data_IF_856246673382
#
_entry.id   IF_856246673382
#
_cell.length_a   1.000
_cell.length_b   1.000
_cell.length_c   1.000
_cell.angle_alpha   90.00
_cell.angle_beta   90.00
_cell.angle_gamma   90.00
#
_symmetry.space_group_name_H-M   'P 1'
#
loop_
_entity.id
_entity.type
_entity.pdbx_description
1 polymer ?
#
# COMPACT_ATOMS: atom_id res chain seq x y z
N UNK A 1 -7.64 10.33 -3.71
CA UNK A 1 -7.03 9.55 -4.37
C UNK A 1 -5.66 8.72 -3.69
N UNK A 2 -4.91 9.52 -3.30
CA UNK A 2 -3.63 8.74 -3.07
C UNK A 2 -3.69 7.71 -1.83
N UNK A 3 -4.48 7.87 -0.77
CA UNK A 3 -4.56 6.66 0.00
C UNK A 3 -5.52 5.64 -1.14
N UNK A 4 -6.35 5.10 -1.50
CA UNK A 4 -7.33 4.78 -2.15
C UNK A 4 -5.79 3.66 -2.99
N UNK A 5 -5.19 4.63 -3.99
CA UNK A 5 -4.22 3.97 -4.84
C UNK A 5 -3.07 3.43 -3.92
N UNK A 6 -2.78 3.55 -2.39
CA UNK A 6 -1.95 2.94 -1.55
C UNK A 6 -2.33 1.58 -0.91
N UNK A 7 -3.44 1.96 -0.71
CA UNK A 7 -4.24 0.30 0.01
C UNK A 7 -4.21 -0.43 -1.02
N UNK A 8 -4.72 0.41 -2.16
CA UNK A 8 -4.67 -0.85 -3.60
C UNK A 8 -3.07 -1.19 -3.47
N UNK A 9 -2.32 -0.47 -4.19
CA UNK A 9 -0.80 -1.05 -4.22
C UNK A 9 -0.26 -2.15 -2.88
N UNK A 10 -0.41 -1.39 -1.73
CA UNK A 10 -0.18 -2.30 -0.53
C UNK A 10 -1.05 -3.90 -0.43
N UNK A 11 -2.15 -3.74 -0.50
CA UNK A 11 -3.55 -4.59 -0.80
C UNK A 11 -2.57 -6.08 -1.68
N UNK A 12 -2.28 -5.23 -2.93
CA UNK A 12 -1.74 -6.61 -4.03
C UNK A 12 -0.17 -7.32 -3.24
N UNK A 13 0.65 -6.23 -3.00
CA UNK A 13 1.68 -6.89 -2.51
C UNK A 13 1.89 -7.70 -1.20
N UNK A 14 1.00 -7.38 -0.61
CA UNK A 14 0.34 -8.09 0.69
C UNK A 14 -0.22 -9.80 0.61
N UNK A 15 -1.15 -9.56 -0.42
CA UNK A 15 -1.77 -10.59 -0.68
C UNK A 15 -0.69 -11.74 -1.55
N UNK A 16 -0.23 -11.26 -2.57
CA UNK A 16 1.34 -11.68 -3.05
C UNK A 16 2.13 -12.89 -1.75
N UNK A 17 2.35 -12.48 -0.53
CA UNK A 17 3.21 -12.94 0.05
C UNK A 17 2.25 -13.61 1.28
N UNK A 18 0.77 -14.05 1.09
CA UNK A 18 0.50 -15.05 1.57
C UNK A 18 0.46 -16.34 1.34
N UNK A 19 0.17 -17.54 2.28
CA UNK A 19 -0.25 -18.99 1.95
C UNK A 19 -1.53 -18.93 1.49
N UNK A 20 -1.88 -20.11 0.71
CA UNK A 20 -3.23 -20.35 -0.13
C UNK A 20 -4.04 -21.00 1.39
N UNK A 21 -5.17 -19.87 1.23
CA UNK A 21 -5.90 -20.01 2.42
C UNK A 21 -5.85 -19.03 2.90
N UNK A 22 -5.04 -17.72 2.65
CA UNK A 22 -5.12 -16.77 3.97
C UNK A 22 -5.67 -15.30 2.76
N UNK A 23 -5.51 -14.27 3.65
CA UNK A 23 -6.10 -12.71 2.55
C UNK A 23 -6.21 -11.42 3.34
N UNK A 24 -5.18 -10.72 2.94
CA UNK A 24 -4.43 -9.25 3.37
C UNK A 24 -6.03 -8.67 3.72
N UNK A 25 -5.70 -7.77 4.62
CA UNK A 25 -7.22 -6.54 5.35
C UNK A 25 -6.63 -5.54 5.90
N UNK A 26 -6.97 -4.54 5.43
CA UNK A 26 -6.47 -3.23 5.95
C UNK A 26 -6.71 -2.80 7.28
N UNK A 27 -5.59 -2.16 8.08
CA UNK A 27 -5.81 -2.10 9.05
C UNK A 27 -5.77 -0.50 9.79
N UNK A 28 -4.80 -0.21 9.41
CA UNK A 28 -4.41 1.23 9.15
C UNK A 28 -3.76 1.84 7.97
N UNK A 29 -4.09 3.35 7.45
CA UNK A 29 -3.38 4.16 6.50
C UNK A 29 -2.98 5.16 6.92
N UNK A 30 -2.06 5.90 6.74
CA UNK A 30 -1.19 7.05 7.17
C UNK A 30 -0.59 7.93 6.05
N UNK A 31 -1.34 8.75 5.73
CA UNK A 31 -0.51 9.27 3.96
C UNK A 31 -0.35 10.64 4.43
N UNK A 32 0.85 11.10 3.67
CA UNK A 32 1.44 11.93 3.26
C UNK A 32 1.14 12.74 2.50
N UNK A 33 0.30 14.16 1.80
CA UNK A 33 0.19 14.44 0.30
C UNK A 33 1.12 15.38 0.15
N UNK A 34 2.03 15.42 -0.65
CA UNK A 34 3.67 16.34 -0.47
C UNK A 34 3.25 17.30 -1.34
N UNK A 35 2.71 17.09 -2.48
CA UNK A 35 2.58 17.65 -3.69
C UNK A 35 1.22 17.44 -4.24
N UNK A 36 0.94 18.61 -5.12
CA UNK A 36 -0.91 18.40 -5.92
C UNK A 36 -0.20 17.92 -7.35
N UNK A 37 -1.04 16.66 -7.49
CA UNK A 37 -0.58 16.19 -8.65
C UNK A 37 -2.48 16.42 -9.56
N UNK A 38 -2.98 17.63 -10.51
CA UNK A 38 -3.96 17.76 -10.92
C UNK A 38 -4.14 17.39 -12.43
N UNK A 39 -3.17 16.72 -12.99
CA UNK A 39 -2.94 15.69 -14.31
C UNK A 39 -1.91 15.22 -14.24
N UNK A 40 -2.31 14.16 -15.72
CA UNK A 40 -1.12 12.93 -16.11
C UNK A 40 -1.16 11.99 -15.41
N UNK A 41 -0.24 11.00 -15.13
CA UNK A 41 -0.91 9.39 -14.79
C UNK A 41 0.30 9.23 -13.46
N UNK A 42 -0.43 8.70 -12.34
CA UNK A 42 -0.18 8.37 -11.03
C UNK A 42 0.34 6.92 -10.96
N UNK A 43 1.73 6.81 -10.87
CA UNK A 43 2.32 5.90 -10.21
C UNK A 43 2.63 5.11 -9.00
N UNK A 44 2.26 4.37 -8.31
CA UNK A 44 1.94 3.75 -7.15
C UNK A 44 3.42 2.59 -6.85
N UNK A 45 4.16 2.90 -6.04
CA UNK A 45 4.95 1.45 -6.01
C UNK A 45 4.95 1.24 -4.41
N UNK A 46 4.61 0.23 -4.25
CA UNK A 46 4.37 -0.89 -2.75
C UNK A 46 5.92 -1.03 -2.81
N UNK A 47 6.51 -0.99 -1.50
CA UNK A 47 7.65 -1.53 -1.28
C UNK A 47 7.42 -2.19 0.81
N UNK A 48 7.74 -3.52 0.67
CA UNK A 48 7.37 -4.19 2.51
C UNK A 48 8.05 -3.25 3.37
N UNK A 49 7.86 -3.15 4.41
CA UNK A 49 8.75 -2.22 5.50
C UNK A 49 8.98 -3.74 6.34
N UNK A 50 7.67 -4.46 6.50
CA UNK A 50 8.18 -5.59 7.67
C UNK A 50 6.69 -6.47 7.38
N UNK A 51 7.45 -7.61 6.86
CA UNK A 51 6.38 -8.86 6.33
C UNK A 51 6.13 -10.20 7.74
N UNK A 52 4.98 -9.85 8.54
CA UNK A 52 5.02 -10.47 9.59
C UNK A 52 3.67 -11.47 9.44
N UNK A 53 3.67 -12.89 10.00
CA UNK A 53 2.98 -13.89 10.31
C UNK A 53 1.56 -13.58 10.59
N UNK A 54 1.42 -12.40 11.41
CA UNK A 54 -0.24 -11.95 11.24
C UNK A 54 -0.08 -10.37 10.72
N UNK A 55 0.67 -9.54 11.08
CA UNK A 55 0.63 -8.03 10.45
C UNK A 55 1.97 -7.91 9.40
N UNK A 56 1.45 -7.08 8.44
CA UNK A 56 2.28 -6.41 7.18
C UNK A 56 2.21 -5.12 7.49
N UNK A 57 3.31 -4.35 7.25
CA UNK A 57 3.73 -2.73 7.23
C UNK A 57 4.39 -2.43 5.84
N UNK A 58 3.67 -1.59 5.06
CA UNK A 58 4.26 -1.89 3.46
C UNK A 58 4.52 0.18 3.73
N UNK A 59 5.58 0.68 3.08
CA UNK A 59 5.67 1.85 2.39
C UNK A 59 5.43 2.33 1.06
N UNK A 60 4.42 2.82 0.42
CA UNK A 60 3.62 3.63 -0.79
C UNK A 60 3.82 4.63 -0.92
N UNK A 61 4.88 4.72 -2.13
CA UNK A 61 5.04 6.08 -2.66
C UNK A 61 4.53 6.40 -4.08
N UNK A 62 3.46 7.27 -4.06
CA UNK A 62 2.94 7.94 -5.78
C UNK A 62 3.98 8.77 -6.14
N UNK A 63 3.83 8.69 -7.61
CA UNK A 63 4.66 9.72 -8.12
C UNK A 63 3.78 10.04 -9.66
N UNK A 64 3.63 11.26 -9.87
CA UNK A 64 3.55 11.90 -11.19
C UNK A 64 4.66 12.26 -12.10
N UNK A 65 4.70 11.22 -13.05
CA UNK A 65 6.24 11.52 -13.47
C UNK A 65 7.24 11.09 -12.99
N UNK A 66 8.48 11.97 -12.38
CA UNK A 66 9.60 12.07 -11.52
C UNK A 66 8.77 12.42 -10.34
N UNK A 67 7.99 12.54 -9.79
CA UNK A 67 7.82 13.96 -8.62
C UNK A 67 7.01 12.96 -7.86
N UNK A 68 7.51 13.02 -6.57
CA UNK A 68 7.15 11.99 -5.15
C UNK A 68 6.01 13.27 -4.77
N UNK A 69 4.31 12.72 -4.85
CA UNK A 69 3.42 13.52 -4.63
C UNK A 69 2.66 13.05 -3.54
N UNK A 70 2.82 11.54 -3.09
CA UNK A 70 2.63 11.43 -1.95
C UNK A 70 2.78 9.88 -0.98
N UNK A 71 3.37 10.00 0.30
CA UNK A 71 3.94 8.98 0.97
C UNK A 71 2.89 8.48 1.92
N UNK A 72 3.26 6.97 1.84
CA UNK A 72 1.98 6.62 2.81
C UNK A 72 2.75 5.36 3.88
N UNK A 73 2.32 5.07 4.54
CA UNK A 73 2.18 4.02 5.56
C UNK A 73 0.98 3.32 5.49
N UNK A 74 0.73 1.82 4.92
CA UNK A 74 -0.03 1.01 5.16
C UNK A 74 -0.10 0.07 5.56
N UNK A 75 -0.77 -0.52 6.74
CA UNK A 75 -0.55 -1.76 7.82
C UNK A 75 -1.88 -2.76 7.41
N UNK A 76 -1.37 -3.58 7.24
CA UNK A 76 -2.45 -5.12 6.97
C UNK A 76 -2.31 -5.74 7.67
N UNK A 77 -3.54 -6.62 8.17
CA UNK A 77 -3.45 -7.99 8.55
C UNK A 77 -3.68 -9.18 7.62
N UNK A 78 -3.04 -10.22 8.39
CA UNK A 78 -3.51 -11.79 7.70
C UNK A 78 -4.47 -12.31 7.95
N UNK A 79 -5.58 -13.06 7.19
CA UNK A 79 -6.56 -13.72 8.14
C UNK A 79 -6.23 -14.96 7.24
N UNK A 80 -7.22 -15.35 7.85
CA UNK A 80 -7.23 -17.00 7.48
C UNK A 80 -8.68 -16.78 6.53
N UNK A 81 -9.05 -17.73 5.46
CA UNK A 81 -10.08 -17.71 4.74
C UNK A 81 -10.42 -18.98 5.17
N UNK A 82 -12.13 -18.96 6.08
CA UNK A 82 -12.56 -20.37 5.90
C UNK A 82 -13.68 -21.12 5.04
#
# INVERSE_FOLDING_TARGET
MNAVLAETAASLGANENLASGQVAVGVNITTQHLRKASSGTLFAKAIPVHIGTKLQTWEVQIYNAKQLTSLSTVTLTNISQN
#
